data_IF_119851076249
#
_entry.id   IF_119851076249
#
_cell.length_a   1.000
_cell.length_b   1.000
_cell.length_c   1.000
_cell.angle_alpha   90.00
_cell.angle_beta   90.00
_cell.angle_gamma   90.00
#
_symmetry.space_group_name_H-M   'P 1'
#
loop_
_entity.id
_entity.type
_entity.pdbx_description
1 polymer ?
#
# COMPACT_ATOMS: atom_id res chain seq x y z
N UNK A 1 -3.38 24.30 -5.20
CA UNK A 1 -3.33 23.27 -4.15
C UNK A 1 -2.11 22.99 -4.94
N UNK A 2 -1.12 22.75 -3.61
CA UNK A 2 0.01 21.80 -4.55
C UNK A 2 -0.65 20.35 -4.64
N UNK A 3 0.04 19.54 -5.56
CA UNK A 3 0.08 17.75 -6.05
C UNK A 3 -0.06 17.04 -4.66
N UNK A 4 -0.62 16.23 -4.27
CA UNK A 4 -0.21 15.67 -2.62
C UNK A 4 0.64 15.19 -3.50
N UNK A 5 1.62 14.41 -1.95
CA UNK A 5 2.96 13.78 -2.52
C UNK A 5 2.53 12.54 -2.10
N UNK A 6 2.54 11.13 -3.09
CA UNK A 6 2.14 9.73 -2.94
C UNK A 6 3.20 8.90 -2.17
N UNK A 7 2.97 8.92 -1.44
CA UNK A 7 4.61 7.17 -0.95
C UNK A 7 4.11 6.12 -1.78
N UNK A 8 4.69 5.65 -2.32
CA UNK A 8 5.10 4.27 -3.25
C UNK A 8 5.64 2.73 -3.07
N UNK A 9 5.37 1.97 -2.26
CA UNK A 9 6.48 1.27 -1.80
C UNK A 9 6.34 0.19 -3.14
N UNK A 10 7.76 0.10 -3.40
CA UNK A 10 8.26 -0.99 -4.87
C UNK A 10 7.19 -2.71 -4.02
N UNK A 11 6.68 -2.67 -3.61
CA UNK A 11 6.61 -4.03 -2.88
C UNK A 11 7.50 -5.27 -3.24
N UNK A 12 7.78 -6.30 -3.40
CA UNK A 12 8.47 -7.41 -3.74
C UNK A 12 9.36 -7.02 -4.39
N UNK A 13 10.76 -6.88 -4.61
CA UNK A 13 11.81 -6.86 -5.65
C UNK A 13 11.79 -8.20 -6.88
N UNK A 14 11.70 -9.16 -6.02
CA UNK A 14 11.25 -10.38 -6.97
C UNK A 14 10.08 -10.64 -7.59
N UNK A 15 8.87 -9.44 -7.42
CA UNK A 15 7.65 -9.50 -7.84
C UNK A 15 7.81 -8.75 -9.00
N UNK A 16 6.28 -8.34 -9.61
CA UNK A 16 6.52 -7.80 -10.31
C UNK A 16 5.98 -5.87 -10.23
N UNK A 17 6.30 -5.69 -8.90
CA UNK A 17 6.15 -4.39 -7.95
C UNK A 17 7.69 -3.41 -8.63
N UNK A 18 8.65 -3.80 -9.37
CA UNK A 18 9.24 -3.02 -10.04
C UNK A 18 8.67 -2.50 -11.43
N UNK A 19 8.35 -3.38 -12.02
CA UNK A 19 7.89 -3.48 -13.15
C UNK A 19 6.55 -1.94 -13.57
N UNK A 20 5.43 -2.28 -12.03
CA UNK A 20 4.79 -1.69 -11.80
C UNK A 20 5.63 0.28 -11.30
N UNK A 21 6.14 -0.19 -10.89
CA UNK A 21 7.15 1.34 -10.62
C UNK A 21 7.39 1.93 -11.71
N UNK A 22 8.15 1.19 -12.39
CA UNK A 22 8.52 1.95 -13.56
C UNK A 22 7.23 2.18 -14.94
N UNK A 23 6.28 2.00 -14.82
CA UNK A 23 5.32 2.40 -15.62
C UNK A 23 4.83 3.36 -14.80
N UNK A 24 4.58 3.81 -13.56
CA UNK A 24 3.48 5.05 -13.04
C UNK A 24 4.70 5.97 -13.03
N UNK A 25 6.33 5.95 -12.90
CA UNK A 25 7.06 6.74 -12.83
C UNK A 25 7.54 7.44 -14.02
N UNK A 26 6.76 6.73 -15.81
CA UNK A 26 6.38 7.38 -16.95
C UNK A 26 4.65 8.34 -17.22
N UNK A 27 4.29 7.53 -16.47
CA UNK A 27 2.81 7.65 -16.44
C UNK A 27 2.55 9.26 -16.32
N UNK A 28 2.34 10.20 -17.44
CA UNK A 28 1.69 11.47 -17.13
C UNK A 28 0.71 11.84 -16.56
N UNK A 29 -0.61 11.17 -16.61
CA UNK A 29 -1.83 11.17 -16.14
C UNK A 29 -1.86 11.36 -15.19
N UNK A 30 -0.61 10.20 -14.60
CA UNK A 30 -1.04 10.13 -13.05
C UNK A 30 -0.25 11.13 -12.41
N UNK A 31 0.91 11.94 -13.03
CA UNK A 31 1.88 13.33 -12.47
C UNK A 31 0.86 14.59 -12.35
N UNK A 32 0.09 14.42 -13.14
CA UNK A 32 -1.14 15.81 -13.32
C UNK A 32 -1.95 15.53 -11.84
N UNK A 33 -2.21 14.24 -11.52
CA UNK A 33 -2.93 14.26 -10.03
C UNK A 33 -2.30 14.32 -8.93
N UNK A 34 -0.53 13.49 -8.95
CA UNK A 34 0.17 13.70 -7.77
C UNK A 34 1.37 13.61 -8.18
N UNK A 35 2.32 13.63 -7.23
CA UNK A 35 3.77 13.30 -6.92
C UNK A 35 4.09 12.09 -6.36
N UNK A 36 4.51 10.84 -7.32
CA UNK A 36 4.48 10.00 -7.14
C UNK A 36 5.94 9.77 -6.74
N UNK A 37 5.92 9.10 -5.54
CA UNK A 37 7.77 8.63 -4.55
C UNK A 37 7.97 7.67 -4.53
N UNK A 38 8.65 7.12 -5.02
CA UNK A 38 8.69 5.44 -5.26
C UNK A 38 9.87 4.93 -4.14
N UNK A 39 9.67 4.19 -3.13
CA UNK A 39 10.40 3.86 -1.81
C UNK A 39 10.69 2.11 -2.12
N UNK A 40 11.87 2.21 -2.53
CA UNK A 40 12.07 0.63 -2.94
C UNK A 40 14.09 0.94 -3.43
N UNK A 41 14.40 0.25 -4.27
CA UNK A 41 16.13 0.47 -4.54
C UNK A 41 15.92 0.93 -6.22
N UNK A 42 16.99 1.78 -6.30
CA UNK A 42 17.52 2.19 -7.62
C UNK A 42 17.93 1.20 -8.18
N UNK A 43 18.77 0.23 -7.75
CA UNK A 43 19.38 -0.63 -8.18
C UNK A 43 18.68 -1.38 -9.09
N UNK A 44 17.26 -2.09 -8.08
CA UNK A 44 17.03 -2.84 -8.51
C UNK A 44 15.53 -2.32 -10.16
N UNK A 45 15.33 -1.14 -10.04
CA UNK A 45 14.49 -0.45 -10.89
C UNK A 45 15.31 -0.72 -12.23
N UNK A 46 16.89 0.15 -11.85
CA UNK A 46 17.22 -0.44 -13.45
C UNK A 46 17.75 -1.49 -13.81
N UNK A 47 18.20 -2.64 -13.21
CA UNK A 47 17.64 -3.87 -13.59
C UNK A 47 16.71 -4.50 -14.48
N UNK A 48 15.31 -3.50 -13.55
CA UNK A 48 14.25 -4.19 -14.17
C UNK A 48 13.96 -3.37 -15.20
N UNK A 49 14.30 -2.52 -15.58
CA UNK A 49 14.12 -1.40 -16.86
C UNK A 49 15.21 -2.45 -18.12
N UNK A 50 16.32 -2.47 -17.51
CA UNK A 50 17.16 -3.13 -18.68
C UNK A 50 16.76 -4.71 -19.05
N UNK A 51 15.76 -4.86 -18.20
CA UNK A 51 15.57 -6.64 -18.80
C UNK A 51 14.06 -6.35 -19.55
N UNK A 52 12.97 -5.71 -19.28
CA UNK A 52 12.00 -5.29 -19.40
C UNK A 52 11.97 -4.56 -20.59
N UNK A 53 12.52 -3.71 -21.41
CA UNK A 53 13.08 -2.43 -22.20
C UNK A 53 11.89 -1.67 -21.71
N UNK A 54 11.45 -1.41 -20.46
CA UNK A 54 10.82 -0.01 -19.80
C UNK A 54 11.49 1.20 -19.88
N UNK A 55 10.46 2.35 -19.43
CA UNK A 55 11.36 3.74 -19.46
C UNK A 55 12.69 3.62 -17.99
N UNK A 56 13.55 3.72 -18.54
CA UNK A 56 14.75 3.92 -17.24
C UNK A 56 15.10 5.44 -17.02
N UNK A 57 14.26 6.32 -17.57
CA UNK A 57 14.40 7.64 -17.40
C UNK A 57 13.49 8.35 -15.96
N UNK A 58 14.47 8.01 -14.90
CA UNK A 58 13.65 8.48 -13.43
C UNK A 58 15.07 8.73 -12.61
N UNK A 59 14.49 10.21 -11.69
CA UNK A 59 15.83 10.69 -10.99
C UNK A 59 15.52 9.76 -9.58
N UNK A 60 16.79 9.75 -8.65
CA UNK A 60 16.67 8.90 -7.49
C UNK A 60 17.21 10.01 -6.54
N UNK A 61 16.64 9.91 -5.36
CA UNK A 61 17.08 10.84 -4.10
C UNK A 61 17.07 10.18 -2.72
N UNK A 62 18.12 10.94 -2.25
CA UNK A 62 18.04 10.04 -0.50
C UNK A 62 17.07 10.78 0.18
N UNK A 63 16.79 10.27 1.62
CA UNK A 63 16.25 10.43 2.45
C UNK A 63 16.12 12.10 3.31
N UNK A 64 17.30 12.63 2.49
CA UNK A 64 17.10 13.71 3.55
C UNK A 64 17.05 14.93 2.13
N UNK A 65 16.37 14.64 0.99
CA UNK A 65 16.11 15.52 0.20
C UNK A 65 14.49 15.14 -0.17
N UNK A 66 13.71 14.03 0.34
CA UNK A 66 12.57 13.95 0.72
C UNK A 66 11.77 15.40 0.39
N UNK A 67 11.58 15.75 1.54
CA UNK A 67 10.51 17.16 1.66
C UNK A 67 10.56 18.18 0.67
N UNK A 68 11.82 18.07 -0.14
CA UNK A 68 12.06 19.60 -0.85
C UNK A 68 11.60 19.01 -2.40
N UNK A 69 11.12 17.70 -2.48
CA UNK A 69 11.09 17.04 -4.04
C UNK A 69 9.65 16.90 -4.09
N UNK A 70 9.19 17.78 -5.39
CA UNK A 70 7.81 17.99 -5.95
C UNK A 70 7.82 17.51 -7.16
N UNK A 71 9.14 16.35 -7.83
CA UNK A 71 8.73 15.46 -8.51
C UNK A 71 8.85 14.27 -8.67
N UNK A 72 8.68 13.24 -9.39
CA UNK A 72 7.98 11.61 -9.61
C UNK A 72 9.50 11.69 -9.38
N UNK A 73 10.02 10.79 -8.26
CA UNK A 73 11.91 10.05 -8.05
C UNK A 73 11.38 9.19 -7.22
N UNK A 74 12.28 7.99 -7.46
CA UNK A 74 12.48 6.49 -6.46
C UNK A 74 13.72 7.19 -5.12
N UNK A 75 12.88 7.40 -3.81
CA UNK A 75 13.82 7.12 -2.80
C UNK A 75 14.80 6.26 -2.31
N UNK A 76 15.56 5.91 -2.84
CA UNK A 76 16.71 4.81 -3.11
C UNK A 76 17.53 4.85 -1.40
N UNK A 77 16.55 3.43 -0.86
CA UNK A 77 16.65 3.00 0.39
C UNK A 77 17.76 2.17 0.63
N UNK A 78 18.49 1.03 -0.70
CA UNK A 78 19.60 0.37 -0.75
C UNK A 78 19.42 -0.68 0.22
N UNK A 79 18.28 -1.30 -0.24
CA UNK A 79 18.27 -2.71 1.07
C UNK A 79 18.31 -3.46 0.40
N UNK A 80 17.93 -3.95 -1.29
CA UNK A 80 18.31 -5.02 -1.91
C UNK A 80 19.46 -4.86 -2.65
N UNK A 81 20.47 -6.31 -2.46
CA UNK A 81 21.57 -6.91 -2.93
C UNK A 81 21.11 -7.38 -3.92
N UNK A 82 21.26 -6.81 -5.05
CA UNK A 82 21.05 -7.12 -6.70
C UNK A 82 21.37 -8.47 -6.72
N UNK A 83 22.75 -9.04 -6.39
CA UNK A 83 23.43 -10.14 -6.61
C UNK A 83 22.34 -11.35 -5.77
N UNK A 84 21.73 -11.19 -5.38
CA UNK A 84 20.85 -11.73 -4.53
C UNK A 84 19.23 -11.60 -4.88
N UNK A 85 19.64 -11.13 -5.41
CA UNK A 85 17.87 -10.93 -6.59
C UNK A 85 17.69 -11.75 -7.61
N UNK A 86 16.82 -12.70 -7.45
CA UNK A 86 16.37 -13.70 -8.78
C UNK A 86 14.99 -13.22 -8.78
N UNK A 87 14.35 -12.50 -9.82
CA UNK A 87 12.89 -12.68 -10.56
C UNK A 87 12.09 -13.97 -9.95
N UNK A 88 10.88 -13.74 -9.91
CA UNK A 88 10.21 -14.94 -9.25
C UNK A 88 10.57 -15.68 -8.17
N UNK A 89 11.57 -15.59 -7.44
CA UNK A 89 11.77 -16.02 -6.30
C UNK A 89 11.90 -15.76 -5.20
N UNK A 90 11.42 -16.71 -3.91
CA UNK A 90 10.92 -15.96 -2.74
C UNK A 90 12.48 -16.13 -1.53
N UNK A 91 12.69 -15.12 -1.06
CA UNK A 91 14.03 -14.82 -0.45
C UNK A 91 13.71 -13.86 0.89
N UNK A 92 14.64 -14.30 1.62
CA UNK A 92 14.95 -13.43 3.05
C UNK A 92 14.97 -12.37 2.59
N UNK A 93 16.10 -11.88 2.07
CA UNK A 93 16.41 -10.54 1.05
C UNK A 93 15.32 -9.56 0.36
N UNK A 94 13.98 -10.58 0.07
CA UNK A 94 13.47 -9.69 -0.60
C UNK A 94 12.02 -9.79 0.43
N UNK A 95 11.94 -10.65 1.47
CA UNK A 95 11.00 -10.00 2.59
C UNK A 95 11.43 -8.82 2.87
N UNK A 96 12.91 -8.80 3.52
CA UNK A 96 13.48 -7.75 4.29
C UNK A 96 13.33 -6.73 3.73
N UNK A 97 13.59 -6.30 2.47
CA UNK A 97 13.53 -4.75 1.77
C UNK A 97 12.04 -4.81 1.58
N UNK A 98 11.18 -5.51 1.33
CA UNK A 98 9.60 -5.59 0.98
C UNK A 98 9.03 -4.51 2.58
N UNK A 99 9.54 -5.71 3.72
CA UNK A 99 9.36 -4.57 5.25
C UNK A 99 10.04 -3.12 5.23
N UNK A 100 11.05 -3.28 4.84
CA UNK A 100 11.97 -1.76 5.23
C UNK A 100 11.06 -0.94 4.14
N UNK A 101 10.42 -1.17 2.90
CA UNK A 101 9.73 -0.26 2.07
C UNK A 101 8.85 0.47 2.80
N UNK A 102 7.86 -0.84 3.48
CA UNK A 102 6.34 -0.44 4.16
C UNK A 102 6.72 0.64 4.60
N UNK A 103 7.90 0.12 6.24
CA UNK A 103 8.32 0.72 7.25
C UNK A 103 8.73 1.98 6.81
N UNK A 104 9.48 2.47 5.36
CA UNK A 104 9.60 3.73 5.54
C UNK A 104 8.91 4.50 5.10
N UNK A 105 7.89 4.32 4.36
CA UNK A 105 6.68 4.82 3.53
C UNK A 105 5.35 5.28 4.49
N UNK A 106 5.45 4.27 5.77
CA UNK A 106 4.61 4.47 7.00
C UNK A 106 4.87 5.70 7.88
N UNK A 107 6.90 5.95 8.13
CA UNK A 107 7.40 6.62 8.88
C UNK A 107 7.12 8.04 8.20
N UNK A 108 6.85 8.21 6.69
CA UNK A 108 7.04 9.47 5.94
C UNK A 108 5.95 10.09 6.11
N UNK A 109 4.76 9.04 6.11
CA UNK A 109 3.41 10.04 6.32
C UNK A 109 2.94 9.85 7.67
N UNK A 110 3.39 9.19 8.28
CA UNK A 110 3.40 9.63 9.95
C UNK A 110 4.28 10.88 10.22
N UNK A 111 5.02 11.43 9.33
CA UNK A 111 6.04 12.47 9.76
C UNK A 111 5.34 13.87 8.81
N UNK A 112 4.49 13.61 8.35
CA UNK A 112 4.15 14.53 6.99
C UNK A 112 4.79 14.85 5.77
N UNK A 113 5.67 13.99 5.88
CA UNK A 113 6.67 14.59 4.60
C UNK A 113 6.34 13.87 3.13
N UNK A 114 4.98 12.85 3.26
CA UNK A 114 4.10 12.25 2.31
C UNK A 114 2.68 12.58 2.96
N UNK A 115 1.69 12.88 1.84
CA UNK A 115 0.24 12.84 2.04
C UNK A 115 -0.43 11.39 1.92
N UNK A 116 0.43 10.97 1.73
CA UNK A 116 -0.53 8.69 1.48
C UNK A 116 0.74 7.92 1.36
N UNK A 117 -0.15 6.68 1.28
CA UNK A 117 0.92 5.92 1.41
C UNK A 117 -0.17 4.99 0.23
N UNK A 118 0.59 4.05 -0.98
CA UNK A 118 -0.08 3.39 -1.68
C UNK A 118 1.18 2.06 -1.99
N UNK A 119 0.64 0.97 -2.17
CA UNK A 119 1.50 -0.40 -1.96
C UNK A 119 1.28 -0.96 -3.02
N UNK A 120 2.50 -1.38 -3.92
CA UNK A 120 2.56 -2.71 -4.86
C UNK A 120 2.75 -4.20 -4.18
N UNK A 121 2.11 -5.03 -5.24
CA UNK A 121 2.45 -6.16 -4.03
C UNK A 121 3.51 -6.18 -3.69
N UNK A 122 3.07 -7.34 -2.15
CA UNK A 122 4.25 -8.09 -1.96
C UNK A 122 4.03 -9.33 -1.36
N UNK A 123 4.76 -10.35 -1.16
CA UNK A 123 4.97 -11.87 -0.71
C UNK A 123 4.83 -12.02 0.76
N UNK A 124 4.17 -12.51 0.84
CA UNK A 124 3.67 -13.21 2.57
C UNK A 124 4.39 -13.89 2.82
N UNK A 125 5.33 -15.33 2.06
CA UNK A 125 5.97 -16.08 2.85
C UNK A 125 7.53 -15.44 2.48
N UNK A 126 7.73 -14.39 1.97
CA UNK A 126 9.12 -13.59 1.28
C UNK A 126 9.18 -12.70 2.97
N UNK A 127 7.91 -11.86 3.57
CA UNK A 127 7.83 -11.52 5.14
C UNK A 127 8.10 -12.48 5.76
N UNK A 128 7.34 -13.71 5.85
CA UNK A 128 7.63 -14.95 6.87
C UNK A 128 9.10 -15.23 7.05
N UNK A 129 9.31 -15.37 5.43
CA UNK A 129 11.27 -15.88 5.73
C UNK A 129 11.94 -14.75 6.48
N UNK A 130 11.64 -13.76 6.12
CA UNK A 130 12.41 -12.32 6.72
C UNK A 130 12.31 -12.29 8.12
N UNK A 131 11.26 -12.98 8.51
CA UNK A 131 10.72 -12.79 10.30
C UNK A 131 10.33 -11.73 10.71
N UNK A 132 9.39 -11.26 10.21
CA UNK A 132 7.67 -10.28 9.50
C UNK A 132 6.71 -10.51 10.98
N UNK A 133 6.82 -10.06 11.96
CA UNK A 133 5.98 -10.55 13.08
C UNK A 133 4.46 -10.73 12.32
N UNK A 134 4.27 -9.91 11.00
CA UNK A 134 2.65 -9.62 10.35
C UNK A 134 2.01 -10.59 9.88
N UNK A 135 1.11 -11.01 9.28
CA UNK A 135 0.36 -11.84 8.62
C UNK A 135 0.38 -10.72 6.96
N UNK A 136 0.52 -9.43 7.00
CA UNK A 136 0.16 -8.64 6.01
C UNK A 136 0.18 -7.34 6.35
N UNK A 137 -0.16 -6.54 5.02
CA UNK A 137 0.34 -4.71 4.83
C UNK A 137 -0.65 -4.62 6.00
N UNK A 138 -2.12 -4.30 6.51
CA UNK A 138 -3.23 -4.28 7.05
C UNK A 138 -2.02 -3.85 8.85
N UNK A 139 -1.83 -5.12 9.06
CA UNK A 139 -1.84 -5.33 10.77
C UNK A 139 -0.15 -4.61 10.35
N UNK A 140 0.92 -4.40 9.98
CA UNK A 140 2.26 -3.69 9.57
C UNK A 140 1.55 -1.88 9.82
N UNK A 141 0.78 -1.21 9.42
CA UNK A 141 -0.15 -0.19 9.20
C UNK A 141 -0.60 -0.08 10.40
N UNK A 142 -1.62 -1.03 10.99
CA UNK A 142 -2.22 -0.99 12.58
C UNK A 142 -1.53 -0.86 13.53
N UNK A 143 -0.40 -1.31 13.59
CA UNK A 143 0.67 -1.24 14.40
C UNK A 143 1.41 0.26 14.56
N UNK A 144 2.22 0.22 13.38
CA UNK A 144 2.80 1.51 13.06
C UNK A 144 2.06 2.81 12.88
N UNK A 145 0.98 2.83 13.14
CA UNK A 145 -0.03 4.11 13.04
C UNK A 145 -0.43 4.48 14.52
N UNK A 146 -0.41 2.69 15.57
CA UNK A 146 -1.07 2.87 16.91
C UNK A 146 -2.79 3.12 16.42
N UNK A 147 -3.43 2.41 15.50
CA UNK A 147 -4.58 2.72 14.69
C UNK A 147 -5.50 0.44 15.39
N UNK A 148 -5.72 1.18 16.25
CA UNK A 148 -6.75 -0.30 16.36
C UNK A 148 -8.05 -0.44 16.06
N UNK A 149 -8.17 0.47 14.92
CA UNK A 149 -9.60 0.28 14.36
C UNK A 149 -9.16 0.81 12.83
N UNK A 150 -9.50 -0.39 12.35
CA UNK A 150 -9.58 -0.45 10.80
C UNK A 150 -10.65 -1.57 9.85
N UNK A 151 -10.86 -1.19 8.59
CA UNK A 151 -11.83 -2.14 8.10
C UNK A 151 -10.83 -1.78 6.79
N UNK A 152 -11.09 -3.22 5.92
CA UNK A 152 -11.14 -3.05 4.47
C UNK A 152 -12.00 -2.61 3.86
N UNK A 153 -11.99 -1.76 2.63
CA UNK A 153 -12.80 -1.29 1.43
C UNK A 153 -12.29 -1.60 0.12
N UNK A 154 -13.48 -1.83 -0.81
CA UNK A 154 -13.19 -1.72 -1.96
C UNK A 154 -14.09 -0.76 -2.41
N UNK A 155 -13.38 0.52 -3.29
CA UNK A 155 -13.93 1.89 -3.62
C UNK A 155 -14.23 1.72 -5.00
N UNK A 156 -15.39 2.57 -5.71
CA UNK A 156 -15.21 2.45 -7.60
C UNK A 156 -16.33 3.70 -7.84
N UNK A 157 -16.60 4.33 -8.75
CA UNK A 157 -17.51 5.27 -9.82
C UNK A 157 -18.74 5.03 -9.09
N UNK A 158 -18.95 2.97 -8.83
CA UNK A 158 -20.38 3.02 -8.83
C UNK A 158 -21.10 2.71 -7.66
N UNK A 159 -20.17 1.68 -6.92
CA UNK A 159 -20.18 1.31 -5.19
C UNK A 159 -18.66 1.49 -4.94
N UNK A 160 -18.78 1.72 -3.49
CA UNK A 160 -18.15 1.07 -2.27
C UNK A 160 -18.80 0.19 -1.38
N UNK A 161 -17.71 -0.63 -0.82
CA UNK A 161 -18.48 -2.05 -0.02
C UNK A 161 -16.69 -1.56 1.20
N UNK A 162 -16.91 -1.86 2.40
CA UNK A 162 -16.84 -2.19 3.66
C UNK A 162 -16.72 -3.01 4.62
N UNK A 163 -15.79 -4.12 4.86
CA UNK A 163 -16.29 -5.16 5.23
C UNK A 163 -16.13 -5.30 6.59
N UNK A 164 -17.06 -5.90 7.47
CA UNK A 164 -17.32 -6.41 8.51
C UNK A 164 -16.06 -7.37 9.38
N UNK A 165 -16.11 -8.37 8.47
CA UNK A 165 -15.25 -9.70 8.47
C UNK A 165 -14.08 -10.18 6.87
N UNK A 166 -13.15 -10.28 7.44
CA UNK A 166 -12.13 -10.67 5.85
C UNK A 166 -11.69 -11.92 5.75
N UNK A 167 -10.16 -12.08 5.15
CA UNK A 167 -9.95 -13.42 5.06
C UNK A 167 -10.13 -14.34 6.62
N UNK A 168 -11.59 -15.34 6.41
CA UNK A 168 -11.77 -15.88 7.33
C UNK A 168 -12.69 -17.42 6.86
N UNK A 169 -12.94 -18.76 7.23
CA UNK A 169 -13.48 -19.43 6.90
C UNK A 169 -15.14 -18.95 6.79
N UNK A 170 -16.11 -19.32 6.21
CA UNK A 170 -17.48 -19.02 5.86
C UNK A 170 -18.36 -19.09 7.48
N UNK A 171 -17.73 -20.29 7.85
CA UNK A 171 -18.54 -20.73 9.10
C UNK A 171 -17.98 -20.11 10.37
N UNK A 172 -16.65 -19.45 10.20
CA UNK A 172 -16.83 -18.50 11.54
C UNK A 172 -17.07 -17.23 11.40
N UNK A 173 -18.00 -16.53 10.47
CA UNK A 173 -18.45 -15.76 9.89
C UNK A 173 -19.43 -15.42 11.02
N UNK A 174 -20.23 -15.75 11.58
CA UNK A 174 -21.11 -15.42 12.11
C UNK A 174 -21.17 -15.49 13.79
N UNK A 175 -19.63 -16.25 14.34
CA UNK A 175 -19.03 -15.84 15.56
C UNK A 175 -18.53 -14.29 15.29
N UNK A 176 -17.67 -13.92 14.65
CA UNK A 176 -16.91 -12.99 14.33
C UNK A 176 -17.57 -11.57 14.44
N UNK A 177 -18.83 -11.37 13.84
CA UNK A 177 -20.15 -10.76 13.94
C UNK A 177 -20.00 -10.09 15.41
N UNK A 178 -20.61 -8.73 15.96
CA UNK A 178 -20.96 -8.27 16.84
C UNK A 178 -21.22 -6.80 16.51
N UNK A 179 -22.52 -6.76 17.42
CA UNK A 179 -22.80 -5.23 17.52
C UNK A 179 -21.86 -4.14 17.00
N UNK A 180 -20.64 -4.03 17.71
CA UNK A 180 -19.93 -3.27 18.29
C UNK A 180 -19.23 -3.44 16.92
N UNK A 181 -18.55 -3.98 16.19
CA UNK A 181 -18.05 -4.26 15.22
C UNK A 181 -18.69 -3.79 14.38
N UNK A 182 -19.83 -4.24 13.56
CA UNK A 182 -20.58 -3.83 12.65
C UNK A 182 -20.74 -2.09 12.95
N UNK A 183 -21.06 -1.78 14.23
CA UNK A 183 -21.47 -0.03 14.55
C UNK A 183 -19.80 0.22 13.76
N UNK A 184 -18.40 0.29 14.58
CA UNK A 184 -17.28 0.62 14.11
C UNK A 184 -17.10 0.63 12.66
N UNK A 185 -17.59 -0.42 12.14
CA UNK A 185 -17.04 -0.15 10.23
C UNK A 185 -18.57 0.53 9.51
N UNK A 186 -19.88 0.88 10.36
CA UNK A 186 -20.33 1.85 9.77
C UNK A 186 -20.46 3.13 9.86
N UNK A 187 -19.11 3.36 10.84
CA UNK A 187 -19.11 4.78 11.11
C UNK A 187 -17.84 5.47 10.62
N UNK A 188 -16.95 3.91 10.30
CA UNK A 188 -15.69 4.36 9.53
C UNK A 188 -16.04 4.60 8.06
N UNK A 189 -16.97 3.53 7.42
CA UNK A 189 -17.46 3.99 5.92
C UNK A 189 -18.06 5.13 5.99
N UNK A 190 -18.59 5.60 7.09
CA UNK A 190 -19.61 7.14 6.65
C UNK A 190 -18.51 8.15 6.98
N UNK A 191 -17.90 8.02 8.15
CA UNK A 191 -16.76 9.27 7.88
C UNK A 191 -15.59 9.20 6.74
N UNK A 192 -15.77 8.18 6.24
CA UNK A 192 -14.82 8.57 4.68
C UNK A 192 -15.22 8.87 4.10
N UNK A 193 -16.61 8.32 3.67
CA UNK A 193 -17.30 8.61 2.18
C UNK A 193 -18.15 10.31 2.47
N UNK A 194 -18.20 10.68 3.97
CA UNK A 194 -18.69 12.23 4.17
C UNK A 194 -17.49 13.04 3.37
N UNK A 195 -16.14 12.74 4.04
CA UNK A 195 -15.30 13.95 3.55
C UNK A 195 -14.84 13.75 1.71
N UNK A 196 -15.35 12.28 1.35
CA UNK A 196 -15.04 12.28 0.10
C UNK A 196 -16.33 12.65 -0.52
N UNK A 197 -17.14 12.34 -0.68
CA UNK A 197 -18.39 13.22 -1.13
C UNK A 197 -18.64 14.87 -0.46
N UNK A 198 -17.99 15.18 0.36
CA UNK A 198 -18.63 16.73 1.00
C UNK A 198 -19.89 16.96 1.25
N UNK A 199 -20.74 15.49 1.74
CA UNK A 199 -22.20 15.29 2.15
C UNK A 199 -22.09 13.81 2.96
N UNK A 200 -23.38 13.82 3.73
CA UNK A 200 -23.39 12.43 4.06
C UNK A 200 -23.63 11.92 3.38
N UNK A 201 -23.02 10.42 3.66
CA UNK A 201 -22.87 9.20 2.42
C UNK A 201 -24.71 8.59 2.96
N UNK A 202 -25.12 8.06 1.64
CA UNK A 202 -26.35 6.69 2.57
C UNK A 202 -25.70 5.67 2.40
N UNK A 203 -26.15 4.79 3.23
CA UNK A 203 -25.58 3.34 3.61
C UNK A 203 -25.98 2.62 4.29
N UNK A 204 -26.17 1.41 2.97
CA UNK A 204 -26.87 0.52 3.17
C UNK A 204 -26.10 -0.76 3.88
N UNK A 205 -26.60 -1.62 4.74
CA UNK A 205 -26.14 -2.85 5.98
C UNK A 205 -26.42 -4.39 5.11
N UNK A 206 -25.82 -5.14 5.07
CA UNK A 206 -26.14 -6.48 4.46
C UNK A 206 -26.54 -7.52 5.33
N UNK A 207 -27.44 -7.99 4.98
CA UNK A 207 -28.17 -9.22 6.22
C UNK A 207 -27.25 -10.24 6.15
N UNK A 208 -26.46 -10.79 6.98
CA UNK A 208 -25.60 -12.18 7.24
C UNK A 208 -26.12 -13.46 6.30
N UNK A 209 -27.25 -13.61 6.80
CA UNK A 209 -28.56 -14.32 6.33
C UNK A 209 -29.34 -14.34 4.65
N UNK A 210 -29.39 -14.76 3.98
CA UNK A 210 -30.13 -14.44 3.18
C UNK A 210 -31.24 -14.11 3.22
N UNK A 211 -31.58 -12.85 2.21
CA UNK A 211 -33.08 -12.31 2.36
C UNK A 211 -33.10 -11.23 4.11
N UNK A 212 -31.75 -10.87 4.64
CA UNK A 212 -32.08 -10.79 5.90
C UNK A 212 -32.40 -11.51 7.23
N UNK A 213 -32.67 -12.55 7.08
CA UNK A 213 -33.43 -13.51 8.35
C UNK A 213 -32.90 -14.95 8.08
#
# INVERSE_FOLDING_TARGET
MSKPRIAITMGDPAGIGPEICLDLLADQEIQELCTPIIFGDLAVLKSCAEKTGKPSHFQAIKKENLDSNDSPVVLDLDLMNLEKLQPGTISFETGRATYGYIKSAIDACLSNQVDAVTTCPANKEALQKAGVPYPGHTEIFADRTGTDKFCMAFISDIISCSLVSVHVGYEEVPNLLSIERICEVIEMTRDTHKKLLGREPRIAVCGLNPHAG
#
